data_IF_446268525289
#
_entry.id   IF_446268525289
#
_cell.length_a   1.000
_cell.length_b   1.000
_cell.length_c   1.000
_cell.angle_alpha   90.00
_cell.angle_beta   90.00
_cell.angle_gamma   90.00
#
_symmetry.space_group_name_H-M   'P 1'
#
loop_
_entity.id
_entity.type
_entity.pdbx_description
1 polymer ?
#
# COMPACT_ATOMS: atom_id res chain seq x y z
N UNK A 1 -12.19 1.72 -6.81
CA UNK A 1 -12.35 0.42 -7.89
C UNK A 1 -12.16 -0.77 -6.78
N UNK A 2 -12.50 -2.13 -6.77
CA UNK A 2 -12.60 -2.93 -5.84
C UNK A 2 -11.67 -4.28 -6.57
N UNK A 3 -10.50 -4.61 -5.95
CA UNK A 3 -9.68 -5.69 -6.29
C UNK A 3 -10.08 -7.35 -6.03
N UNK A 4 -9.75 -8.10 -6.82
CA UNK A 4 -9.73 -9.47 -6.71
C UNK A 4 -8.30 -9.71 -5.53
N UNK A 5 -7.63 -9.25 -5.25
CA UNK A 5 -6.57 -9.53 -4.74
C UNK A 5 -5.57 -7.85 -4.16
N UNK A 6 -5.37 -7.48 -3.03
CA UNK A 6 -4.99 -6.79 -2.54
C UNK A 6 -3.88 -6.85 -1.77
N UNK A 7 -2.54 -6.55 -2.66
CA UNK A 7 -1.50 -6.51 -1.33
C UNK A 7 -1.03 -4.95 -1.01
N UNK A 8 -0.57 -5.36 0.17
CA UNK A 8 0.40 -4.68 1.13
C UNK A 8 1.41 -4.53 1.21
N UNK A 9 2.62 -4.13 0.50
CA UNK A 9 4.17 -4.74 0.43
C UNK A 9 4.81 -3.14 1.13
N UNK A 10 5.32 -4.46 2.10
CA UNK A 10 6.53 -3.66 3.31
C UNK A 10 7.68 -4.16 3.01
N UNK A 11 8.58 -3.36 2.29
CA UNK A 11 9.98 -3.40 2.04
C UNK A 11 10.63 -4.05 3.17
N UNK A 12 11.65 -5.34 3.35
CA UNK A 12 12.25 -5.36 4.58
C UNK A 12 13.00 -4.42 5.27
N UNK A 13 13.44 -3.68 4.41
CA UNK A 13 14.58 -2.50 4.90
C UNK A 13 13.73 -1.15 6.02
N UNK A 14 12.54 -1.50 6.49
CA UNK A 14 11.77 -0.78 6.92
C UNK A 14 11.50 -2.11 8.37
N UNK A 15 11.16 -1.10 9.07
CA UNK A 15 11.12 -1.58 10.42
C UNK A 15 9.79 -2.34 10.64
N UNK A 16 9.33 -3.30 11.83
CA UNK A 16 8.41 -3.57 11.97
C UNK A 16 7.37 -2.68 12.14
N UNK A 17 7.50 -1.61 12.63
CA UNK A 17 6.57 -0.52 13.02
C UNK A 17 5.82 -0.39 12.00
N UNK A 18 6.49 0.21 10.93
CA UNK A 18 5.75 0.24 9.33
C UNK A 18 4.63 -0.40 9.08
N UNK A 19 4.43 -1.40 9.51
CA UNK A 19 3.41 -2.79 9.70
C UNK A 19 2.54 -2.35 11.21
N UNK A 20 3.21 -2.75 12.29
CA UNK A 20 2.25 -2.76 13.66
C UNK A 20 1.59 -1.73 14.02
N UNK A 21 2.71 -0.35 13.58
CA UNK A 21 1.91 0.61 13.79
C UNK A 21 1.18 1.42 13.24
N UNK A 22 1.32 1.65 11.91
CA UNK A 22 1.21 2.76 11.08
C UNK A 22 -0.05 1.73 10.47
N UNK A 23 -0.17 0.45 9.84
CA UNK A 23 -1.08 0.03 9.17
C UNK A 23 -2.02 -0.90 9.99
N UNK A 24 -2.22 -0.90 11.10
CA UNK A 24 -3.22 -1.41 11.58
C UNK A 24 -4.96 -1.53 11.16
N UNK A 25 -5.17 -0.18 11.09
CA UNK A 25 -6.39 0.31 11.70
C UNK A 25 -7.07 0.02 10.02
N UNK A 26 -5.96 0.33 8.84
CA UNK A 26 -6.05 -0.16 7.91
C UNK A 26 -5.84 -1.39 7.35
N UNK A 27 -5.36 -2.25 7.80
CA UNK A 27 -5.68 -3.84 7.74
C UNK A 27 -6.98 -4.57 8.23
N UNK A 28 -7.53 -3.68 9.68
CA UNK A 28 -8.72 -4.44 9.97
C UNK A 28 -9.80 -3.67 9.48
N UNK A 29 -9.86 -3.00 8.46
CA UNK A 29 -10.76 -2.15 7.52
C UNK A 29 -11.10 -2.75 6.22
N UNK A 30 -9.60 -3.25 5.72
CA UNK A 30 -9.36 -3.52 4.40
C UNK A 30 -8.90 -4.85 3.73
N UNK A 31 -8.11 -5.28 5.04
CA UNK A 31 -7.35 -7.45 4.83
C UNK A 31 -6.58 -7.37 3.77
N UNK A 32 -5.69 -6.58 3.74
CA UNK A 32 -4.66 -6.98 2.58
C UNK A 32 -3.85 -7.92 2.61
N UNK A 33 -3.14 -8.28 2.04
CA UNK A 33 -2.27 -9.34 1.97
C UNK A 33 -1.16 -9.03 2.26
N UNK A 34 -0.63 -9.03 3.48
CA UNK A 34 1.32 -8.16 3.88
C UNK A 34 1.87 -8.73 3.43
N UNK A 35 3.22 -8.42 2.35
CA UNK A 35 4.13 -9.12 2.07
C UNK A 35 5.30 -8.24 1.89
N UNK A 36 6.41 -9.03 1.97
CA UNK A 36 7.62 -8.38 2.19
C UNK A 36 8.49 -8.93 0.72
N UNK A 37 8.10 -10.15 0.03
CA UNK A 37 8.56 -9.80 -1.13
C UNK A 37 7.12 -9.92 -2.38
N UNK A 38 7.87 -9.37 -3.27
CA UNK A 38 6.77 -9.10 -4.63
C UNK A 38 6.56 -10.26 -5.22
N UNK A 39 7.64 -11.52 -5.17
CA UNK A 39 7.64 -12.51 -5.95
C UNK A 39 5.57 -13.23 -5.59
N UNK A 40 5.59 -13.21 -4.23
CA UNK A 40 4.59 -13.65 -3.42
C UNK A 40 2.78 -13.29 -5.01
N UNK A 41 3.28 -11.79 -5.41
CA UNK A 41 1.97 -10.94 -6.23
C UNK A 41 2.19 -11.74 -7.44
N UNK A 42 3.33 -12.67 -7.73
CA UNK A 42 2.96 -13.71 -9.31
C UNK A 42 2.32 -14.66 -8.99
N UNK A 43 1.82 -15.40 -7.72
CA UNK A 43 0.31 -16.12 -7.85
C UNK A 43 -0.68 -16.18 -7.66
N UNK A 44 -1.04 -14.63 -7.73
CA UNK A 44 -2.37 -13.94 -8.25
C UNK A 44 -2.76 -14.85 -9.38
N UNK A 45 -4.14 -15.57 -9.78
CA UNK A 45 -4.31 -15.97 -10.87
C UNK A 45 -4.13 -15.31 -12.16
N UNK A 46 -4.12 -15.52 -13.34
CA UNK A 46 -4.03 -14.41 -13.89
C UNK A 46 -5.70 -14.09 -14.84
N UNK A 47 -5.61 -12.78 -15.04
CA UNK A 47 -6.96 -12.35 -15.25
C UNK A 47 -7.88 -11.64 -14.10
N UNK A 48 -7.40 -11.95 -13.01
CA UNK A 48 -7.99 -11.02 -11.67
C UNK A 48 -7.19 -10.09 -11.50
N UNK A 49 -8.08 -8.65 -10.99
CA UNK A 49 -7.94 -7.50 -10.68
C UNK A 49 -6.93 -7.29 -9.70
N UNK A 50 -5.40 -7.11 -9.69
CA UNK A 50 -4.20 -7.01 -8.46
C UNK A 50 -4.19 -5.41 -8.25
N UNK A 51 -4.43 -5.01 -7.11
CA UNK A 51 -3.42 -4.02 -6.45
C UNK A 51 -2.82 -4.20 -5.78
N UNK A 52 -1.49 -2.96 -5.90
CA UNK A 52 -0.65 -3.05 -4.94
C UNK A 52 -0.26 -2.06 -4.21
N UNK A 53 -0.50 -1.67 -2.44
CA UNK A 53 0.01 -0.71 -2.24
C UNK A 53 1.39 -0.66 -1.86
N UNK A 54 1.93 -0.06 -1.68
CA UNK A 54 3.80 0.24 -1.75
C UNK A 54 4.02 0.89 -0.62
N UNK A 55 4.49 0.75 0.81
CA UNK A 55 4.74 1.41 1.73
C UNK A 55 6.79 1.57 1.37
N UNK A 56 6.83 2.78 0.98
CA UNK A 56 8.46 2.72 0.66
C UNK A 56 8.47 4.05 1.39
N UNK A 57 10.30 5.04 1.78
CA UNK A 57 10.87 5.81 2.12
C UNK A 57 10.65 6.71 0.81
N UNK A 58 11.48 7.93 0.87
CA UNK A 58 11.56 8.59 -0.51
C UNK A 58 12.73 8.12 -1.02
N UNK A 59 13.74 7.60 -0.39
CA UNK A 59 15.21 7.12 -0.96
C UNK A 59 14.87 5.96 -1.81
N UNK A 60 13.58 4.75 -1.44
CA UNK A 60 14.01 3.89 -2.53
C UNK A 60 12.33 3.90 -3.02
N UNK A 61 11.21 4.74 -2.69
CA UNK A 61 10.42 5.21 -3.79
C UNK A 61 9.98 4.68 -5.41
N UNK A 62 11.48 5.10 -6.18
CA UNK A 62 11.60 5.35 -7.32
C UNK A 62 11.95 3.88 -7.88
N UNK A 63 12.64 3.42 -6.89
CA UNK A 63 13.18 2.12 -7.31
C UNK A 63 12.38 0.62 -7.11
N UNK A 64 11.61 1.08 -6.16
CA UNK A 64 10.15 0.17 -5.68
C UNK A 64 9.64 0.40 -7.04
N UNK A 65 8.89 1.63 -6.87
CA UNK A 65 7.73 1.43 -7.80
C UNK A 65 8.27 1.32 -9.47
N UNK A 66 9.58 1.60 -9.85
CA UNK A 66 10.00 0.93 -11.18
C UNK A 66 9.82 -0.51 -11.52
N UNK A 67 10.24 -1.23 -10.28
CA UNK A 67 10.08 -2.84 -10.09
C UNK A 67 8.89 -2.92 -9.96
N UNK A 68 8.12 -2.88 -9.33
CA UNK A 68 6.47 -3.43 -9.31
C UNK A 68 5.92 -2.73 -10.58
N UNK A 69 5.95 -1.53 -11.25
CA UNK A 69 5.61 -0.99 -12.76
C UNK A 69 5.96 -2.54 -13.81
N UNK A 70 7.23 -2.56 -13.65
CA UNK A 70 7.87 -3.42 -15.01
C UNK A 70 7.55 -5.13 -14.76
N UNK A 71 7.21 -4.91 -13.23
CA UNK A 71 6.83 -6.65 -13.09
C UNK A 71 5.40 -6.82 -13.41
N UNK A 72 4.64 -6.44 -12.46
CA UNK A 72 3.54 -6.08 -13.02
C UNK A 72 2.57 -4.72 -13.86
N UNK A 73 2.64 -5.05 -14.72
CA UNK A 73 1.71 -3.59 -15.67
C UNK A 73 0.79 -3.97 -15.48
N UNK A 74 0.01 -4.31 -15.28
CA UNK A 74 -1.65 -4.74 -14.89
C UNK A 74 -2.48 -4.23 -13.84
N UNK A 75 -1.57 -3.90 -12.70
CA UNK A 75 -1.72 -3.96 -11.57
C UNK A 75 -1.57 -2.50 -11.23
N UNK A 76 -3.03 -2.31 -10.37
CA UNK A 76 -3.16 -1.28 -9.68
C UNK A 76 -2.27 -0.81 -8.90
N UNK A 77 -1.23 0.19 -9.19
CA UNK A 77 0.09 0.59 -8.42
C UNK A 77 -0.27 1.69 -7.14
N UNK A 78 -0.86 1.56 -6.17
CA UNK A 78 -0.95 2.78 -5.13
C UNK A 78 0.63 2.94 -3.96
N UNK A 79 1.40 3.97 -4.38
CA UNK A 79 2.36 4.28 -3.16
C UNK A 79 2.48 4.93 -2.54
N UNK A 80 2.82 5.02 -1.34
CA UNK A 80 2.72 5.33 -0.04
C UNK A 80 3.84 5.88 -0.11
N UNK A 81 4.36 7.19 -0.19
CA UNK A 81 5.75 7.46 0.44
C UNK A 81 5.77 8.47 1.63
N UNK A 82 6.17 8.44 2.54
CA UNK A 82 6.70 9.11 4.01
C UNK A 82 7.97 8.74 4.38
N UNK A 83 8.54 9.38 5.05
CA UNK A 83 9.77 9.38 5.54
C UNK A 83 9.88 8.79 7.23
N UNK A 84 8.58 9.38 7.80
CA UNK A 84 8.38 8.37 9.28
C UNK A 84 6.91 8.37 9.27
N UNK A 85 7.36 7.18 10.17
CA UNK A 85 6.05 6.13 10.66
C UNK A 85 4.57 7.19 10.74
N UNK A 86 5.01 7.83 11.95
CA UNK A 86 3.81 9.02 12.25
C UNK A 86 2.84 9.33 10.87
N UNK A 87 3.50 9.81 9.83
CA UNK A 87 2.70 10.26 8.48
C UNK A 87 2.10 9.12 7.97
N UNK A 88 2.59 8.29 7.76
CA UNK A 88 2.34 7.08 7.07
C UNK A 88 0.96 6.61 8.09
N UNK A 89 0.92 6.29 9.41
CA UNK A 89 -0.08 6.28 9.82
C UNK A 89 -1.47 7.14 10.23
N UNK A 90 -0.81 8.21 10.03
CA UNK A 90 -1.67 8.86 9.66
C UNK A 90 -2.92 8.96 8.71
N UNK A 91 -2.02 9.03 7.18
CA UNK A 91 -2.50 9.05 6.68
C UNK A 91 -3.45 7.62 6.00
N UNK A 92 -2.78 6.18 6.63
CA UNK A 92 -3.43 4.60 6.62
C UNK A 92 -5.23 4.75 7.39
N UNK A 93 -4.81 5.51 8.92
CA UNK A 93 -6.18 5.92 9.90
C UNK A 93 -6.86 6.43 8.86
N UNK A 94 -6.41 7.48 8.25
CA UNK A 94 -7.68 8.43 7.39
C UNK A 94 -8.41 7.60 6.69
N UNK A 95 -7.69 7.03 5.83
CA UNK A 95 -8.04 5.54 4.77
C UNK A 95 -8.94 5.13 5.25
N UNK A 96 -8.54 4.27 6.36
CA UNK A 96 -9.52 3.60 6.94
C UNK A 96 -10.82 4.45 7.67
N UNK A 97 -11.13 4.97 8.16
CA UNK A 97 -11.77 6.11 8.44
C UNK A 97 -12.88 6.29 7.38
N UNK A 98 -12.23 6.80 6.38
CA UNK A 98 -13.24 7.60 5.36
C UNK A 98 -13.26 5.99 4.47
N UNK A 99 -13.41 5.12 4.80
CA UNK A 99 -13.36 3.83 3.54
C UNK A 99 -13.00 4.04 2.47
N UNK A 100 -11.71 4.74 2.16
CA UNK A 100 -11.29 5.31 1.29
C UNK A 100 -10.19 4.54 1.18
N UNK A 101 -10.07 3.05 0.65
CA UNK A 101 -8.86 2.31 0.19
C UNK A 101 -7.26 2.93 -0.62
N UNK A 102 -7.55 3.42 -1.47
CA UNK A 102 -6.38 3.94 -2.12
C UNK A 102 -6.39 5.42 -2.46
N UNK A 103 -5.30 5.79 -3.02
CA UNK A 103 -5.05 7.27 -3.36
C UNK A 103 -4.68 7.85 -2.15
N UNK A 104 -4.57 9.04 -2.11
CA UNK A 104 -4.47 10.34 -0.61
C UNK A 104 -5.62 10.46 -0.12
N UNK A 105 -6.16 10.47 1.17
CA UNK A 105 -7.52 11.18 1.49
C UNK A 105 -7.70 12.01 1.16
N UNK A 106 -8.68 12.66 0.46
CA UNK A 106 -9.47 13.22 0.42
C UNK A 106 -9.97 14.38 1.32
N UNK A 107 -8.93 15.47 1.90
CA UNK A 107 -9.54 16.24 3.11
C UNK A 107 -10.49 17.32 2.18
N UNK A 108 -11.49 17.22 2.92
CA UNK A 108 -12.57 18.05 2.46
C UNK A 108 -12.04 19.48 3.31
N UNK A 109 -10.92 19.97 2.61
CA UNK A 109 -10.76 21.89 2.44
C UNK A 109 -11.83 22.06 1.16
N UNK A 110 -13.19 22.52 1.83
CA UNK A 110 -14.42 22.69 1.59
C UNK A 110 -15.03 22.71 2.14
N UNK A 111 -15.82 23.43 3.61
CA UNK A 111 -16.70 24.74 3.96
C UNK A 111 -16.67 25.11 5.30
#
# INVERSE_FOLDING_TARGET
>A
MIPDYHFLFVPPVLSADWLFEAARRYWDRFRPMVIHDLEVVGFAPKGKKVAITVIARRDLAPSLIAEVKKRFPSAYLDPLVYDVVRDMRLTLDGRANYGQRFGLPETNEGN
#
